data_IF_592404894309
#
_entry.id   IF_592404894309
#
_cell.length_a   1.000
_cell.length_b   1.000
_cell.length_c   1.000
_cell.angle_alpha   90.00
_cell.angle_beta   90.00
_cell.angle_gamma   90.00
#
_symmetry.space_group_name_H-M   'P 1'
#
loop_
_entity.id
_entity.type
_entity.pdbx_description
1 polymer ?
#
# COMPACT_ATOMS: atom_id res chain seq x y z
N UNK A 1 -25.06 28.84 -2.82
CA UNK A 1 -23.90 28.32 -1.26
C UNK A 1 -24.33 26.80 -1.29
N UNK A 2 -23.47 25.72 -2.15
CA UNK A 2 -23.97 24.46 -2.54
C UNK A 2 -23.33 23.86 -1.32
N UNK A 3 -24.86 23.09 -0.64
CA UNK A 3 -24.39 22.45 0.63
C UNK A 3 -23.90 21.08 0.48
N UNK A 4 -22.53 21.18 0.97
CA UNK A 4 -21.87 19.73 0.86
C UNK A 4 -22.44 18.79 1.92
N UNK A 5 -23.56 17.79 1.73
CA UNK A 5 -24.47 17.40 2.35
C UNK A 5 -23.47 16.00 2.83
N UNK A 6 -22.22 16.28 3.93
CA UNK A 6 -21.67 15.38 4.60
C UNK A 6 -22.25 13.94 5.11
N UNK A 7 -22.72 13.10 4.07
CA UNK A 7 -23.15 11.53 3.83
C UNK A 7 -22.57 10.84 5.02
N UNK A 8 -23.15 11.10 6.32
CA UNK A 8 -22.47 10.07 6.93
C UNK A 8 -22.56 8.57 6.95
N UNK A 9 -21.44 8.01 6.49
CA UNK A 9 -20.86 7.11 6.31
C UNK A 9 -21.34 6.24 6.85
N UNK A 10 -22.25 5.13 7.02
CA UNK A 10 -22.07 4.14 8.22
C UNK A 10 -20.98 3.32 8.34
N UNK A 11 -20.71 3.20 9.56
CA UNK A 11 -19.07 2.20 9.80
C UNK A 11 -19.47 0.94 9.53
N UNK A 12 -20.65 0.23 8.96
CA UNK A 12 -20.50 -1.10 8.64
C UNK A 12 -20.12 -1.10 7.23
N UNK A 13 -20.69 -0.18 6.82
CA UNK A 13 -20.53 -0.11 5.48
C UNK A 13 -19.04 0.19 5.00
N UNK A 14 -18.27 1.13 5.71
CA UNK A 14 -16.99 1.39 5.53
C UNK A 14 -15.89 0.50 5.59
N UNK A 15 -16.62 0.01 6.72
CA UNK A 15 -15.74 -1.43 7.46
C UNK A 15 -15.93 -2.78 6.38
N UNK A 16 -17.00 -2.69 5.87
CA UNK A 16 -16.54 -4.23 4.73
C UNK A 16 -16.55 -3.69 3.41
N UNK A 17 -15.98 -2.15 2.95
CA UNK A 17 -15.67 -2.21 1.76
C UNK A 17 -14.38 -2.31 1.62
N UNK A 18 -13.62 -1.40 2.77
CA UNK A 18 -12.29 -1.43 3.15
C UNK A 18 -11.36 -2.48 2.86
N UNK A 19 -10.15 -2.90 2.13
CA UNK A 19 -9.58 -4.16 2.56
C UNK A 19 -9.51 -4.61 3.62
N UNK A 20 -9.21 -6.02 3.34
CA UNK A 20 -9.28 -7.22 4.29
C UNK A 20 -7.53 -6.22 5.19
N UNK A 21 -7.39 -6.01 6.61
CA UNK A 21 -6.42 -5.70 7.07
C UNK A 21 -5.65 -7.25 8.23
N UNK A 22 -4.73 -7.75 8.62
CA UNK A 22 -4.09 -8.53 9.60
C UNK A 22 -3.07 -7.91 9.88
N UNK A 23 -2.90 -7.72 11.18
CA UNK A 23 -1.50 -7.28 11.94
C UNK A 23 -1.37 -6.06 12.25
N UNK A 24 -2.46 -5.30 11.60
CA UNK A 24 -2.37 -3.75 11.24
C UNK A 24 -1.80 -3.50 10.02
N UNK A 25 -1.66 -4.44 8.84
CA UNK A 25 -1.36 -4.10 7.53
C UNK A 25 -2.44 -4.56 6.37
N UNK A 26 -2.28 -4.67 5.69
CA UNK A 26 -2.96 -4.59 4.55
C UNK A 26 -2.53 -6.23 4.02
N UNK A 27 -3.88 -7.28 4.30
CA UNK A 27 -3.85 -8.83 4.05
C UNK A 27 -2.21 -9.26 2.97
N UNK A 28 -2.51 -8.43 1.42
CA UNK A 28 -1.62 -8.41 0.55
C UNK A 28 -0.42 -8.63 0.86
N UNK A 29 -0.18 -7.30 1.74
CA UNK A 29 1.42 -7.45 1.90
C UNK A 29 2.00 -8.28 2.94
N UNK A 30 0.98 -8.29 4.03
CA UNK A 30 1.55 -9.73 5.13
C UNK A 30 2.21 -10.86 4.40
N UNK A 31 1.01 -11.30 3.33
CA UNK A 31 1.84 -12.41 3.40
C UNK A 31 2.54 -12.22 2.14
N UNK A 32 2.53 -11.01 1.39
CA UNK A 32 3.98 -10.89 0.75
C UNK A 32 5.15 -10.76 1.68
N UNK A 33 5.39 -10.32 2.54
CA UNK A 33 6.43 -10.03 3.75
C UNK A 33 6.71 -11.42 4.14
N UNK A 34 5.41 -12.23 4.61
CA UNK A 34 5.94 -13.52 4.88
C UNK A 34 6.65 -14.42 4.34
N UNK A 35 5.98 -14.68 2.77
CA UNK A 35 6.77 -14.97 1.79
C UNK A 35 8.26 -14.47 1.22
N UNK A 36 8.47 -13.34 1.42
CA UNK A 36 9.74 -12.69 1.23
C UNK A 36 10.84 -13.25 2.64
N UNK A 37 10.22 -13.62 4.11
CA UNK A 37 11.07 -13.58 4.73
C UNK A 37 11.82 -14.82 4.60
N UNK A 38 10.36 -15.92 4.27
CA UNK A 38 11.23 -17.51 3.63
C UNK A 38 11.87 -17.57 2.60
N UNK A 39 11.53 -16.57 1.66
CA UNK A 39 13.06 -17.21 0.20
C UNK A 39 14.05 -16.00 0.86
N UNK A 40 14.17 -15.36 1.46
CA UNK A 40 15.74 -15.06 2.47
C UNK A 40 16.17 -15.99 3.37
N UNK A 41 15.58 -16.77 3.88
CA UNK A 41 15.58 -17.79 5.07
C UNK A 41 15.81 -18.72 4.35
N UNK A 42 15.48 -19.11 3.21
CA UNK A 42 16.09 -20.52 2.44
C UNK A 42 17.40 -19.94 1.46
N UNK A 43 17.40 -19.23 0.88
CA UNK A 43 18.25 -18.72 -0.03
C UNK A 43 19.67 -18.95 1.22
N UNK A 44 19.64 -17.67 1.75
CA UNK A 44 20.87 -17.37 2.87
C UNK A 44 21.30 -18.47 3.49
N UNK A 45 20.39 -19.45 3.72
CA UNK A 45 20.31 -20.96 4.79
C UNK A 45 20.27 -20.27 6.21
N UNK A 46 19.67 -19.35 6.55
CA UNK A 46 19.73 -18.90 7.88
C UNK A 46 18.80 -18.09 7.91
N UNK A 47 18.30 -18.08 9.69
CA UNK A 47 17.16 -17.30 10.22
C UNK A 47 17.41 -15.75 9.98
N UNK A 48 18.06 -15.37 9.38
CA UNK A 48 18.32 -13.63 9.31
C UNK A 48 17.11 -13.28 8.69
N UNK A 49 15.98 -13.83 7.96
CA UNK A 49 14.83 -13.53 7.20
C UNK A 49 13.58 -12.88 8.16
N UNK A 50 13.79 -13.49 9.76
CA UNK A 50 12.81 -13.33 10.67
C UNK A 50 13.34 -11.99 11.05
N UNK A 51 14.47 -11.19 11.55
CA UNK A 51 14.20 -9.91 12.03
C UNK A 51 14.17 -9.46 11.09
N UNK A 52 14.63 -9.49 9.60
CA UNK A 52 14.19 -8.64 8.68
C UNK A 52 12.45 -8.72 8.62
N UNK A 53 11.81 -9.41 8.66
CA UNK A 53 10.26 -9.33 8.53
C UNK A 53 10.17 -8.39 9.44
N UNK A 54 9.93 -8.72 10.65
CA UNK A 54 9.71 -7.51 11.91
C UNK A 54 10.18 -6.01 11.47
N UNK A 55 11.04 -5.49 10.78
CA UNK A 55 11.79 -4.60 10.65
C UNK A 55 11.09 -3.81 9.32
N UNK A 56 10.57 -5.02 8.39
CA UNK A 56 9.38 -4.58 7.45
C UNK A 56 8.39 -4.28 7.44
N UNK A 57 7.87 -5.29 8.36
CA UNK A 57 6.41 -5.36 8.57
C UNK A 57 5.99 -4.39 9.84
N UNK A 58 7.22 -3.44 10.54
CA UNK A 58 7.00 -2.80 11.33
C UNK A 58 6.56 -0.81 10.80
N UNK A 59 7.34 -1.36 9.28
CA UNK A 59 7.71 -0.01 8.56
C UNK A 59 6.38 -0.07 7.74
N UNK A 60 5.53 -1.06 7.12
CA UNK A 60 4.49 -1.53 6.57
C UNK A 60 3.26 -1.07 7.14
N UNK A 61 3.31 -1.33 8.92
CA UNK A 61 2.47 -0.81 9.95
C UNK A 61 2.59 0.27 10.23
N UNK A 62 3.36 1.90 10.42
CA UNK A 62 3.46 2.69 10.22
C UNK A 62 2.97 3.60 8.99
N UNK A 63 2.96 2.76 7.57
CA UNK A 63 2.74 3.58 6.36
C UNK A 63 1.22 3.28 6.41
N UNK A 64 0.56 2.21 6.67
CA UNK A 64 -0.94 2.26 7.13
C UNK A 64 -1.61 2.42 7.89
N UNK A 65 -0.93 3.35 8.65
CA UNK A 65 -1.83 4.22 9.82
C UNK A 65 -2.80 5.10 9.22
N UNK A 66 -2.29 6.11 8.14
CA UNK A 66 -2.96 7.18 8.05
C UNK A 66 -3.83 6.41 6.64
N UNK A 67 -3.55 5.65 5.99
CA UNK A 67 -4.43 4.89 5.36
C UNK A 67 -4.55 3.15 5.11
N UNK A 68 -5.25 2.67 4.91
CA UNK A 68 -5.33 1.29 5.18
C UNK A 68 -4.21 0.32 4.02
N UNK A 69 -5.09 0.60 2.82
CA UNK A 69 -4.50 0.89 1.51
C UNK A 69 -3.52 1.67 0.73
N UNK A 70 -2.70 2.48 1.47
CA UNK A 70 -1.12 2.82 1.28
C UNK A 70 -0.52 2.77 -0.40
N UNK A 71 -0.29 1.07 0.23
CA UNK A 71 0.28 -0.11 -1.10
C UNK A 71 -0.43 0.26 -2.23
N UNK A 72 -1.60 0.00 -1.93
CA UNK A 72 -2.62 -0.19 -3.64
C UNK A 72 -2.39 0.88 -3.97
N UNK A 73 -2.48 1.82 -3.45
CA UNK A 73 -2.59 3.37 -3.87
C UNK A 73 -1.45 4.34 -4.43
N UNK A 74 -0.40 3.60 -3.52
CA UNK A 74 0.70 4.19 -4.09
C UNK A 74 1.36 3.46 -5.56
N UNK A 75 0.85 2.15 -5.40
CA UNK A 75 1.37 1.08 -6.62
C UNK A 75 0.25 1.55 -7.45
N UNK A 76 -0.94 1.59 -7.58
CA UNK A 76 -1.97 2.52 -8.97
C UNK A 76 -1.46 3.66 -9.33
N UNK A 77 -1.17 4.43 -8.29
CA UNK A 77 -0.34 5.65 -8.85
C UNK A 77 0.56 6.06 -9.78
N UNK A 78 1.59 5.13 -8.80
CA UNK A 78 2.83 4.20 -9.90
C UNK A 78 2.48 3.74 -11.45
N UNK A 79 1.74 3.04 -11.33
CA UNK A 79 1.27 2.74 -12.76
C UNK A 79 0.27 3.54 -13.35
N UNK A 80 -0.82 4.28 -13.11
CA UNK A 80 -1.36 5.10 -13.78
C UNK A 80 -0.56 6.86 -14.36
N UNK A 81 0.72 7.20 -13.24
CA UNK A 81 1.50 8.15 -13.55
C UNK A 81 2.63 8.14 -13.48
N UNK A 82 3.69 7.28 -13.91
CA UNK A 82 4.54 6.92 -13.88
C UNK A 82 5.55 7.69 -13.88
N UNK A 83 6.61 7.77 -13.49
CA UNK A 83 7.52 8.66 -13.14
C UNK A 83 8.52 9.20 -14.68
N UNK A 84 8.18 9.77 -15.90
CA UNK A 84 8.15 10.44 -16.89
C UNK A 84 9.13 11.26 -17.21
N UNK A 85 9.72 11.44 -17.94
CA UNK A 85 11.13 12.92 -17.88
C UNK A 85 9.82 14.44 -18.19
N UNK A 86 8.73 14.28 -18.35
CA UNK A 86 8.03 15.92 -18.53
C UNK A 86 7.69 15.88 -17.50
N UNK A 87 7.17 15.01 -16.27
CA UNK A 87 6.60 14.94 -14.67
C UNK A 87 6.89 16.56 -14.71
N UNK A 88 8.28 16.77 -14.34
CA UNK A 88 8.85 18.14 -14.04
C UNK A 88 8.11 19.79 -14.39
N UNK A 89 7.37 19.26 -16.26
CA UNK A 89 7.31 20.33 -16.79
C UNK A 89 5.50 20.65 -16.50
N UNK A 90 4.98 19.58 -16.33
CA UNK A 90 3.20 19.46 -16.41
C UNK A 90 2.82 18.94 -15.47
N UNK A 91 3.38 18.31 -14.41
CA UNK A 91 3.11 17.40 -12.88
C UNK A 91 2.23 16.25 -13.37
N UNK A 92 1.80 15.71 -14.81
CA UNK A 92 1.63 14.10 -15.32
C UNK A 92 2.21 13.71 -16.49
N UNK A 93 2.15 12.29 -16.57
CA UNK A 93 2.13 11.72 -17.77
C UNK A 93 1.45 12.61 -19.34
N UNK A 94 2.05 13.31 -20.13
CA UNK A 94 1.07 13.65 -21.87
C UNK A 94 1.67 13.02 -22.35
N UNK A 95 2.63 12.20 -22.25
CA UNK A 95 2.99 10.85 -23.25
C UNK A 95 1.65 9.67 -23.42
N UNK A 96 0.54 9.64 -22.74
CA UNK A 96 -0.09 9.10 -22.58
C UNK A 96 -1.64 9.92 -23.34
N UNK A 97 -2.26 9.98 -24.59
CA UNK A 97 -3.57 10.30 -24.75
C UNK A 97 -4.88 9.44 -23.91
N UNK A 98 -4.99 8.39 -23.57
CA UNK A 98 -5.87 8.09 -23.20
C UNK A 98 -6.45 7.26 -21.67
#
# INVERSE_FOLDING_TARGET
>A
MINHEQKEHDPLALGLTRAPLFMGVNLRVFFGNVVLCALISINAQSWWGIPLFIFIHLLAVRLSIKEPDYFNLKFNSFIKTPPVRNFWYVGFNTYEPW
#
